data_IF_673353608617
#
_entry.id   IF_673353608617
#
_cell.length_a   1.000
_cell.length_b   1.000
_cell.length_c   1.000
_cell.angle_alpha   90.00
_cell.angle_beta   90.00
_cell.angle_gamma   90.00
#
_symmetry.space_group_name_H-M   'P 1'
#
loop_
_entity.id
_entity.type
_entity.pdbx_description
1 polymer ?
#
# COMPACT_ATOMS: atom_id res chain seq x y z
N UNK A 1 58.42 3.05 8.73
CA UNK A 1 57.94 2.92 7.22
C UNK A 1 57.47 4.24 7.02
N UNK A 2 57.95 5.28 5.82
CA UNK A 2 57.15 6.42 5.21
C UNK A 2 55.74 6.26 5.20
N UNK A 3 54.92 7.24 6.15
CA UNK A 3 53.51 7.09 5.98
C UNK A 3 53.58 8.69 5.24
N UNK A 4 51.98 8.37 4.43
CA UNK A 4 51.35 9.58 3.74
C UNK A 4 50.23 9.73 3.34
N UNK A 5 49.48 10.80 3.19
CA UNK A 5 48.17 10.79 3.55
C UNK A 5 47.85 10.37 1.79
N UNK A 6 47.34 8.87 1.71
CA UNK A 6 47.21 8.49 0.50
C UNK A 6 46.24 9.18 -0.50
N UNK A 7 46.16 9.83 -1.80
CA UNK A 7 45.19 10.01 -3.07
C UNK A 7 45.47 9.72 -3.66
N UNK A 8 44.30 9.07 -4.65
CA UNK A 8 44.00 8.66 -5.74
C UNK A 8 45.35 8.79 -6.98
N UNK A 9 45.15 10.13 -6.75
CA UNK A 9 46.41 10.55 -8.22
C UNK A 9 47.61 10.14 -7.22
N UNK A 10 48.22 10.40 -6.49
CA UNK A 10 49.45 9.72 -5.73
C UNK A 10 49.48 8.23 -5.76
N UNK A 11 48.43 7.61 -5.42
CA UNK A 11 48.83 6.43 -5.77
C UNK A 11 49.22 5.27 -7.30
N UNK A 12 48.14 6.84 -8.55
CA UNK A 12 48.99 6.35 -9.62
C UNK A 12 49.58 6.59 -10.35
N UNK A 13 50.33 8.08 -9.70
CA UNK A 13 51.77 8.54 -9.85
C UNK A 13 52.99 7.80 -9.03
N UNK A 14 52.93 7.07 -8.45
CA UNK A 14 53.96 6.37 -7.79
C UNK A 14 54.53 5.16 -8.59
N UNK A 15 55.53 5.17 -9.18
CA UNK A 15 56.58 4.46 -10.12
C UNK A 15 57.01 3.24 -9.14
N UNK A 16 56.92 2.34 -9.42
CA UNK A 16 57.93 0.56 -8.90
C UNK A 16 59.30 1.68 -8.49
N UNK A 17 59.42 0.58 -7.39
CA UNK A 17 61.08 1.09 -7.03
C UNK A 17 61.99 -0.12 -7.93
N UNK A 18 63.33 0.66 -8.42
CA UNK A 18 64.50 -0.04 -9.22
C UNK A 18 64.34 -1.48 -8.97
N UNK A 19 65.03 -1.98 -7.45
CA UNK A 19 64.85 -3.00 -6.73
C UNK A 19 64.10 -3.03 -5.39
N UNK A 20 64.08 -4.09 -5.31
CA UNK A 20 63.28 -4.92 -3.62
C UNK A 20 61.68 -4.47 -3.71
N UNK A 21 61.18 -4.25 -2.38
CA UNK A 21 60.19 -3.47 -2.74
C UNK A 21 59.75 -2.50 -0.88
N UNK A 22 59.25 -1.69 -1.52
CA UNK A 22 58.88 -0.08 -0.65
C UNK A 22 57.21 0.05 -0.16
N UNK A 23 57.27 0.17 1.18
CA UNK A 23 56.21 -0.57 1.61
C UNK A 23 55.44 1.58 2.26
N UNK A 24 54.27 2.25 1.55
CA UNK A 24 54.13 3.57 2.20
C UNK A 24 52.94 2.82 2.89
N UNK A 25 52.50 3.47 4.51
CA UNK A 25 51.72 3.41 5.11
C UNK A 25 50.32 4.57 5.06
N UNK A 26 49.49 4.43 5.14
CA UNK A 26 48.16 5.77 4.91
C UNK A 26 47.91 6.26 6.31
N UNK A 27 48.71 7.42 6.46
CA UNK A 27 48.14 8.24 7.40
C UNK A 27 46.67 8.19 8.41
N UNK A 28 45.73 7.91 7.03
CA UNK A 28 44.40 7.56 7.25
C UNK A 28 43.57 6.67 8.06
N UNK A 29 44.46 5.25 8.41
CA UNK A 29 44.49 4.30 8.46
C UNK A 29 45.46 3.38 8.73
N UNK A 30 45.89 3.22 10.22
CA UNK A 30 47.32 2.57 10.87
C UNK A 30 47.35 0.80 9.98
N UNK A 31 47.99 0.15 9.79
CA UNK A 31 48.30 -0.86 9.36
C UNK A 31 48.20 -1.23 7.54
N UNK A 32 47.22 -0.21 7.46
CA UNK A 32 46.91 0.26 5.79
C UNK A 32 48.18 0.67 5.11
N UNK A 33 48.37 0.29 3.35
CA UNK A 33 49.23 0.72 2.67
C UNK A 33 49.58 1.06 1.40
N UNK A 34 50.07 1.18 0.93
CA UNK A 34 50.18 0.91 -0.96
C UNK A 34 52.13 0.14 -0.54
N UNK A 35 51.83 -1.09 -0.93
CA UNK A 35 52.85 -1.73 -1.20
C UNK A 35 53.22 -1.68 -3.36
N UNK A 36 53.96 -1.42 -3.29
CA UNK A 36 55.53 -1.25 -4.32
C UNK A 36 56.73 -2.25 -4.57
N UNK A 37 56.47 -2.56 -5.35
CA UNK A 37 57.49 -3.99 -5.86
C UNK A 37 58.01 -3.83 -7.08
N UNK A 38 59.19 -4.06 -7.25
CA UNK A 38 60.26 -3.82 -8.38
C UNK A 38 59.48 -5.80 -8.75
N UNK A 39 60.12 -5.77 -10.04
CA UNK A 39 59.56 -6.98 -11.48
C UNK A 39 59.84 -6.74 -12.00
N UNK A 40 60.16 -8.08 -12.86
CA UNK A 40 60.56 -8.28 -14.69
C UNK A 40 60.21 -7.67 -14.91
N UNK A 41 59.18 -7.13 -15.25
CA UNK A 41 58.19 -6.21 -16.40
C UNK A 41 57.51 -4.90 -15.76
N UNK A 42 58.85 -4.06 -15.13
CA UNK A 42 58.10 -3.16 -14.75
C UNK A 42 57.72 -2.93 -13.26
N UNK A 43 57.81 -3.78 -12.29
CA UNK A 43 57.04 -3.72 -11.06
C UNK A 43 55.25 -3.97 -10.49
N UNK A 44 55.19 -3.92 -9.73
CA UNK A 44 53.44 -3.89 -9.33
C UNK A 44 53.22 -2.55 -8.27
N UNK A 45 52.26 -2.47 -7.95
CA UNK A 45 51.69 -1.84 -6.82
C UNK A 45 50.03 -2.23 -6.35
N UNK A 46 50.14 -3.14 -5.09
CA UNK A 46 48.75 -3.09 -4.48
C UNK A 46 48.50 -2.39 -3.51
N UNK A 47 47.26 -2.25 -2.84
CA UNK A 47 47.01 -1.98 -1.31
C UNK A 47 46.65 -3.10 -0.48
N UNK A 48 47.68 -2.53 0.64
CA UNK A 48 47.57 -3.93 1.60
C UNK A 48 47.68 -3.87 2.91
N UNK A 49 46.73 -5.02 4.03
CA UNK A 49 47.57 -4.48 5.62
C UNK A 49 48.96 -5.18 5.84
N UNK A 50 49.08 -4.51 6.77
CA UNK A 50 50.74 -5.31 7.53
C UNK A 50 50.18 -4.92 8.84
N UNK A 51 50.30 -6.39 9.73
CA UNK A 51 49.89 -5.77 11.28
C UNK A 51 50.36 -7.62 11.63
N UNK A 52 50.44 -6.99 13.34
CA UNK A 52 50.53 -8.51 13.69
C UNK A 52 49.29 -8.96 14.68
N UNK A 53 48.88 -10.35 14.82
CA UNK A 53 47.58 -10.53 14.83
C UNK A 53 47.31 -10.71 16.25
N UNK A 54 46.37 -10.91 16.66
CA UNK A 54 46.11 -11.62 18.62
C UNK A 54 47.09 -12.32 18.92
N UNK A 55 47.66 -13.52 18.26
CA UNK A 55 48.42 -13.92 18.74
C UNK A 55 50.00 -13.80 18.24
N UNK A 56 50.27 -12.17 17.71
CA UNK A 56 51.72 -11.79 17.74
C UNK A 56 51.84 -12.43 16.49
N UNK A 57 51.47 -13.05 15.28
CA UNK A 57 52.10 -13.73 14.53
C UNK A 57 51.72 -12.33 13.05
N UNK A 58 52.76 -12.15 12.35
CA UNK A 58 52.87 -11.59 11.14
C UNK A 58 51.84 -11.56 10.17
N UNK A 59 51.04 -10.92 9.86
CA UNK A 59 49.99 -11.13 8.83
C UNK A 59 49.98 -9.98 7.93
N UNK A 60 49.88 -9.84 6.36
CA UNK A 60 50.08 -9.54 5.15
C UNK A 60 48.98 -10.25 4.28
N UNK A 61 48.25 -9.25 4.05
CA UNK A 61 47.09 -9.74 3.22
C UNK A 61 47.39 -8.15 2.00
N UNK A 62 46.71 -8.59 0.79
CA UNK A 62 46.38 -7.68 -0.30
C UNK A 62 44.98 -7.97 -0.89
N UNK A 63 44.72 -6.48 -0.40
CA UNK A 63 43.57 -6.19 -1.45
C UNK A 63 43.32 -6.16 -2.80
N UNK A 64 41.94 -7.18 -2.94
CA UNK A 64 41.96 -7.91 -4.35
C UNK A 64 40.20 -7.02 -5.12
N UNK A 65 40.74 -6.34 -5.68
CA UNK A 65 39.52 -5.33 -6.60
C UNK A 65 38.40 -6.88 -7.16
N UNK A 66 39.11 -7.54 -7.53
CA UNK A 66 38.43 -8.65 -8.44
C UNK A 66 37.57 -9.51 -7.61
N UNK A 67 37.60 -9.59 -6.29
CA UNK A 67 37.08 -10.54 -5.31
C UNK A 67 36.53 -9.93 -4.84
N UNK A 68 35.99 -8.45 -4.34
CA UNK A 68 35.31 -7.77 -3.71
C UNK A 68 34.12 -7.93 -4.25
N UNK A 69 32.80 -8.37 -3.36
CA UNK A 69 31.63 -8.43 -4.16
C UNK A 69 30.87 -7.42 -4.39
N UNK A 70 31.59 -6.41 -3.97
CA UNK A 70 30.48 -4.97 -3.79
C UNK A 70 31.11 -4.28 -5.00
N UNK A 71 32.53 -4.27 -5.62
CA UNK A 71 33.07 -4.12 -6.94
C UNK A 71 32.65 -5.21 -7.97
N UNK A 72 32.01 -6.18 -7.80
CA UNK A 72 31.79 -7.41 -8.74
C UNK A 72 30.93 -6.71 -10.34
N UNK A 73 30.12 -5.87 -9.23
CA UNK A 73 29.14 -5.06 -10.31
C UNK A 73 29.69 -4.18 -11.85
N UNK A 74 30.90 -3.64 -11.08
CA UNK A 74 31.64 -2.51 -12.01
C UNK A 74 32.38 -3.51 -12.71
N UNK A 75 32.37 -4.64 -13.01
CA UNK A 75 33.73 -5.25 -14.34
C UNK A 75 33.44 -4.93 -15.49
N UNK A 76 32.50 -4.26 -15.60
CA UNK A 76 32.40 -3.80 -17.21
C UNK A 76 33.47 -2.43 -17.69
N UNK A 77 34.25 -1.67 -16.43
CA UNK A 77 35.24 -0.84 -16.55
C UNK A 77 36.44 -1.94 -16.00
N UNK A 78 37.56 -2.63 -16.95
CA UNK A 78 38.47 -2.87 -16.25
C UNK A 78 39.73 -2.17 -16.53
N UNK A 79 39.36 -0.78 -16.96
CA UNK A 79 40.54 -0.03 -17.11
C UNK A 79 40.71 1.48 -15.88
N UNK A 80 39.97 0.88 -15.31
CA UNK A 80 39.91 2.12 -13.92
C UNK A 80 41.63 1.85 -12.80
N UNK A 81 42.43 3.10 -13.12
CA UNK A 81 43.57 3.18 -12.02
C UNK A 81 43.24 2.58 -10.81
N UNK A 82 44.35 2.53 -10.11
CA UNK A 82 44.60 1.82 -8.60
C UNK A 82 44.03 2.44 -7.79
N UNK A 83 44.15 4.35 -7.85
CA UNK A 83 43.59 4.72 -7.08
C UNK A 83 42.74 5.15 -7.22
N UNK A 84 41.56 4.64 -8.26
CA UNK A 84 39.90 4.84 -8.35
C UNK A 84 39.33 4.34 -6.55
N UNK A 85 40.46 2.84 -6.72
CA UNK A 85 40.04 2.00 -5.72
C UNK A 85 40.30 1.73 -4.08
N UNK A 86 41.11 3.06 -3.83
CA UNK A 86 41.52 3.48 -2.59
C UNK A 86 40.41 3.42 -1.60
N UNK A 87 39.26 3.75 -1.27
CA UNK A 87 38.11 4.09 -0.36
C UNK A 87 37.71 2.85 -0.42
N UNK A 88 37.28 2.00 -1.35
CA UNK A 88 37.02 0.25 -1.39
C UNK A 88 38.27 -0.04 -0.40
N UNK A 89 39.56 0.09 -0.94
CA UNK A 89 40.85 -0.81 0.00
C UNK A 89 40.99 -0.33 1.08
N UNK A 90 40.30 1.18 2.11
CA UNK A 90 40.32 1.71 2.84
C UNK A 90 39.30 0.64 3.85
N UNK A 91 38.12 0.67 3.32
CA UNK A 91 36.81 -0.27 4.02
C UNK A 91 37.49 -1.74 4.09
N UNK A 92 37.66 -2.37 3.04
CA UNK A 92 38.32 -3.98 3.06
C UNK A 92 39.45 -3.92 4.19
N UNK A 93 40.45 -3.17 4.56
CA UNK A 93 41.14 -3.17 5.38
C UNK A 93 40.70 -2.72 6.54
N UNK A 94 39.95 -1.73 7.24
CA UNK A 94 39.00 -1.91 8.16
C UNK A 94 39.31 -3.47 8.99
N UNK A 95 37.92 -3.75 8.15
CA UNK A 95 37.10 -4.94 8.50
C UNK A 95 38.00 -6.01 8.23
N UNK A 96 39.24 -5.91 7.83
CA UNK A 96 40.29 -6.94 7.89
C UNK A 96 41.20 -7.01 8.73
N UNK A 97 41.49 -5.46 9.41
CA UNK A 97 42.57 -5.37 10.38
C UNK A 97 41.54 -5.76 11.24
N UNK A 98 40.02 -5.13 11.70
CA UNK A 98 38.97 -5.81 12.64
C UNK A 98 39.11 -7.01 12.73
N UNK A 99 38.88 -7.99 12.08
CA UNK A 99 39.19 -9.43 11.58
C UNK A 99 40.44 -10.10 12.68
N UNK A 100 41.57 -9.33 12.17
CA UNK A 100 43.25 -10.02 12.62
C UNK A 100 43.41 -9.49 14.11
N UNK A 101 42.84 -8.66 14.51
CA UNK A 101 42.53 -7.66 15.72
C UNK A 101 41.27 -8.59 16.71
N UNK A 102 40.61 -9.41 16.41
CA UNK A 102 39.33 -9.47 17.18
C UNK A 102 38.48 -9.10 17.67
N UNK A 103 38.23 -7.34 16.32
CA UNK A 103 37.73 -6.36 16.91
C UNK A 103 36.39 -6.69 15.87
N UNK A 104 34.95 -5.78 16.31
CA UNK A 104 34.16 -6.36 15.60
C UNK A 104 33.87 -5.24 13.85
N UNK A 105 33.95 -6.63 12.78
CA UNK A 105 33.99 -6.35 11.53
C UNK A 105 32.51 -5.23 10.81
N UNK A 106 32.68 -4.71 9.93
CA UNK A 106 31.35 -4.36 9.17
C UNK A 106 30.24 -5.15 9.25
N UNK A 107 30.33 -5.94 9.09
CA UNK A 107 29.83 -7.57 9.00
C UNK A 107 28.91 -7.83 10.45
N UNK A 108 29.74 -7.41 11.57
CA UNK A 108 29.38 -7.54 12.79
C UNK A 108 28.32 -6.32 13.58
N UNK A 109 28.93 -5.88 12.81
CA UNK A 109 28.18 -4.02 13.17
C UNK A 109 26.80 -4.22 12.81
N UNK A 110 26.67 -4.16 11.48
CA UNK A 110 25.60 -3.93 10.73
C UNK A 110 24.50 -5.35 11.38
N UNK A 111 25.00 -7.03 11.45
CA UNK A 111 24.01 -7.70 12.14
C UNK A 111 23.53 -7.49 13.57
N UNK A 112 24.54 -6.85 14.26
CA UNK A 112 24.06 -6.66 15.82
C UNK A 112 23.39 -5.72 15.97
N UNK A 113 23.46 -4.16 14.74
CA UNK A 113 22.15 -3.54 14.57
C UNK A 113 21.11 -4.14 13.81
N UNK A 114 20.88 -4.47 12.92
CA UNK A 114 19.58 -5.38 12.38
C UNK A 114 19.31 -6.40 13.38
N UNK A 115 20.12 -6.73 14.40
CA UNK A 115 19.35 -7.98 15.64
C UNK A 115 18.55 -6.86 16.42
N UNK A 116 19.74 -5.68 16.83
CA UNK A 116 18.84 -4.39 17.51
C UNK A 116 17.51 -3.92 17.27
N UNK A 117 17.41 -3.63 15.37
CA UNK A 117 16.05 -3.51 15.04
C UNK A 117 15.35 -4.05 15.07
N UNK A 118 15.57 -5.22 14.69
CA UNK A 118 14.38 -6.49 14.93
C UNK A 118 14.07 -6.69 16.58
N UNK A 119 14.78 -7.00 17.16
CA UNK A 119 14.54 -7.33 18.95
C UNK A 119 13.72 -6.00 18.96
N UNK A 120 13.51 -4.89 18.76
CA UNK A 120 13.04 -3.50 19.03
C UNK A 120 11.49 -3.41 18.30
N UNK A 121 11.59 -4.01 16.75
CA UNK A 121 10.36 -3.99 16.19
C UNK A 121 9.33 -4.99 17.16
N UNK A 122 10.32 -6.43 17.36
CA UNK A 122 9.31 -7.24 18.00
C UNK A 122 8.93 -7.16 18.87
N UNK A 123 9.45 -6.48 20.00
CA UNK A 123 8.84 -5.97 21.40
C UNK A 123 8.11 -4.92 21.24
N UNK A 124 7.62 -4.17 20.28
CA UNK A 124 6.58 -3.25 20.14
C UNK A 124 5.02 -3.29 20.36
N UNK A 125 4.30 -2.85 21.20
CA UNK A 125 3.33 -3.44 21.34
C UNK A 125 2.43 -2.99 19.98
N UNK A 126 1.36 -3.61 20.22
CA UNK A 126 0.44 -3.82 18.72
C UNK A 126 -0.26 -2.25 19.01
N UNK A 127 -0.98 -2.23 19.99
CA UNK A 127 -1.26 -0.86 20.47
C UNK A 127 -0.56 0.58 19.90
N UNK A 128 0.42 0.61 20.74
CA UNK A 128 1.78 1.84 20.11
C UNK A 128 1.57 1.98 18.81
N UNK A 129 2.10 0.52 18.24
CA UNK A 129 1.83 0.61 16.54
C UNK A 129 0.61 0.99 15.54
N UNK A 130 -0.33 0.95 16.02
CA UNK A 130 -1.73 1.08 15.75
C UNK A 130 -1.76 2.66 15.79
N UNK A 131 -1.67 3.36 17.04
CA UNK A 131 -1.85 4.58 17.39
C UNK A 131 -0.74 5.40 16.76
N UNK A 132 0.50 4.78 16.53
CA UNK A 132 1.51 5.79 15.90
C UNK A 132 1.10 5.80 14.22
N UNK A 133 0.68 4.58 13.33
CA UNK A 133 -0.29 4.58 12.02
C UNK A 133 -1.60 5.37 12.25
N UNK A 134 -2.07 5.84 12.76
CA UNK A 134 -3.52 6.93 12.96
C UNK A 134 -2.81 7.87 13.43
N UNK A 135 -1.85 8.45 13.74
CA UNK A 135 -1.62 9.61 14.11
C UNK A 135 -0.22 10.07 12.74
N UNK A 136 0.10 8.85 11.91
CA UNK A 136 0.99 9.54 11.15
C UNK A 136 -0.19 9.57 10.03
N UNK A 137 -1.20 9.11 9.72
CA UNK A 137 -2.58 9.06 8.90
C UNK A 137 -2.73 10.24 9.26
N UNK A 138 -3.16 10.65 10.32
CA UNK A 138 -4.00 12.16 10.80
C UNK A 138 -3.03 12.91 10.36
N UNK A 139 -1.34 12.97 10.19
CA UNK A 139 -0.68 14.24 9.48
C UNK A 139 -0.61 14.49 8.03
N UNK A 140 -1.29 13.02 7.57
CA UNK A 140 -1.04 13.04 5.72
C UNK A 140 -2.39 13.15 5.34
N UNK A 141 -2.97 12.88 6.06
CA UNK A 141 -5.13 12.61 5.36
C UNK A 141 -5.58 13.90 5.72
N UNK A 142 -6.58 14.39 4.71
CA UNK A 142 -7.89 14.94 5.17
C UNK A 142 -9.09 14.52 5.74
N UNK A 143 -8.79 13.19 5.19
CA UNK A 143 -10.36 12.32 5.43
C UNK A 143 -10.40 11.91 7.49
N UNK A 144 -10.69 13.07 7.99
CA UNK A 144 -10.98 12.42 9.29
C UNK A 144 -12.13 11.29 10.08
N UNK A 145 -13.00 11.30 8.61
CA UNK A 145 -14.18 10.24 9.28
C UNK A 145 -13.27 8.63 9.03
N UNK A 146 -12.65 8.54 7.73
CA UNK A 146 -12.22 7.72 7.52
C UNK A 146 -11.19 6.93 8.92
N UNK A 147 -10.81 7.83 9.82
CA UNK A 147 -9.66 7.61 10.89
C UNK A 147 -10.48 7.41 12.05
N UNK A 148 -11.42 8.25 12.30
CA UNK A 148 -12.37 7.87 13.26
C UNK A 148 -13.39 6.87 12.78
N UNK A 149 -13.52 6.54 12.00
CA UNK A 149 -13.99 5.38 11.35
C UNK A 149 -13.18 4.13 11.66
N UNK A 150 -11.96 3.76 11.91
CA UNK A 150 -10.60 3.37 11.93
C UNK A 150 -10.43 2.71 13.53
N UNK A 151 -10.39 3.79 14.03
CA UNK A 151 -10.21 4.37 15.23
C UNK A 151 -11.79 3.58 16.29
N UNK A 152 -12.69 3.71 15.81
CA UNK A 152 -13.95 2.67 16.52
C UNK A 152 -14.26 1.39 16.05
N UNK A 153 -13.79 0.89 14.91
CA UNK A 153 -13.44 -0.21 14.70
C UNK A 153 -12.41 -1.17 15.28
N UNK A 154 -11.21 -0.46 15.38
CA UNK A 154 -9.71 -0.86 16.45
C UNK A 154 -11.00 -1.54 17.56
N UNK A 155 -11.24 -0.41 18.41
CA UNK A 155 -11.69 -0.33 19.79
C UNK A 155 -13.02 -1.27 20.00
N UNK A 156 -13.56 -1.47 18.81
CA UNK A 156 -14.94 -1.74 19.10
C UNK A 156 -14.75 -3.56 19.11
N UNK A 157 -13.82 -3.77 18.16
CA UNK A 157 -13.50 -5.22 17.24
C UNK A 157 -12.14 -5.49 18.01
N UNK A 158 -11.39 -4.97 18.53
CA UNK A 158 -9.87 -5.74 18.93
C UNK A 158 -9.56 -5.70 20.08
N UNK A 159 -9.38 -7.04 20.61
CA UNK A 159 -9.35 -7.02 22.09
C UNK A 159 -8.39 -6.39 22.78
N UNK A 160 -8.78 -5.73 24.37
CA UNK A 160 -7.45 -5.29 24.73
C UNK A 160 -6.19 -5.89 24.65
N UNK A 161 -6.19 -7.42 25.31
CA UNK A 161 -5.25 -8.08 25.41
C UNK A 161 -4.74 -8.30 24.12
N UNK A 162 -5.00 -8.20 23.18
CA UNK A 162 -3.91 -8.33 21.46
C UNK A 162 -3.37 -6.55 21.62
N UNK A 163 -4.05 -5.78 21.53
CA UNK A 163 -3.50 -4.41 21.94
C UNK A 163 -2.56 -4.59 22.87
N UNK A 164 -2.51 -4.74 23.85
CA UNK A 164 -1.08 -4.97 24.75
C UNK A 164 -0.16 -6.15 24.26
N UNK A 165 -0.40 -6.86 23.85
CA UNK A 165 0.58 -7.35 22.93
C UNK A 165 1.93 -7.07 21.97
N UNK A 166 2.95 -7.52 22.02
CA UNK A 166 4.20 -7.11 21.45
C UNK A 166 4.00 -8.34 20.07
N UNK A 167 4.58 -7.62 19.02
CA UNK A 167 4.24 -8.34 17.74
C UNK A 167 5.14 -9.41 17.78
N UNK A 168 5.96 -10.39 18.54
CA UNK A 168 6.52 -11.46 18.98
C UNK A 168 5.59 -12.50 19.57
N UNK A 169 4.95 -11.57 20.15
CA UNK A 169 3.98 -12.75 20.92
C UNK A 169 2.15 -12.66 20.43
N UNK A 170 2.15 -11.54 19.75
CA UNK A 170 0.86 -11.92 19.34
C UNK A 170 0.58 -13.25 18.73
N UNK A 171 -0.69 -13.50 19.24
CA UNK A 171 -1.45 -14.70 18.28
C UNK A 171 -2.17 -14.44 17.54
N UNK A 172 -1.25 -14.61 16.27
CA UNK A 172 -2.12 -14.15 14.73
C UNK A 172 -3.59 -14.86 14.42
N UNK A 173 -3.67 -16.26 14.97
CA UNK A 173 -4.83 -16.14 14.22
C UNK A 173 -5.99 -15.50 15.30
N UNK A 174 -5.98 -15.58 16.69
CA UNK A 174 -7.23 -15.03 17.25
C UNK A 174 -6.78 -13.14 16.84
N UNK A 175 -5.72 -12.70 16.21
CA UNK A 175 -6.03 -11.38 15.99
C UNK A 175 -7.00 -11.33 14.48
N UNK A 176 -6.58 -12.59 13.78
CA UNK A 176 -7.04 -12.36 12.39
C UNK A 176 -8.44 -12.72 12.44
N UNK A 177 -9.07 -13.80 13.47
CA UNK A 177 -10.67 -13.95 13.72
C UNK A 177 -10.92 -12.69 14.47
N UNK A 178 -10.61 -12.06 15.63
CA UNK A 178 -11.51 -10.46 16.09
C UNK A 178 -10.97 -9.61 14.71
N UNK A 179 -10.38 -9.42 13.90
CA UNK A 179 -10.82 -8.33 12.88
C UNK A 179 -11.58 -8.93 11.24
N UNK A 180 -11.75 -10.34 11.54
CA UNK A 180 -12.59 -11.14 10.71
C UNK A 180 -13.72 -11.87 10.77
N UNK A 181 -14.11 -11.40 12.77
CA UNK A 181 -15.35 -12.22 13.05
C UNK A 181 -17.00 -11.85 12.40
N UNK A 182 -17.87 -12.92 12.30
CA UNK A 182 -19.31 -12.65 11.15
C UNK A 182 -20.14 -11.15 12.19
N UNK A 183 -19.73 -11.23 13.49
CA UNK A 183 -20.70 -10.09 13.79
C UNK A 183 -20.03 -8.28 13.06
N UNK A 184 -18.35 -8.55 12.43
CA UNK A 184 -18.30 -7.58 11.82
C UNK A 184 -18.91 -7.42 10.31
N UNK A 185 -19.49 -6.30 9.51
CA UNK A 185 -19.65 -6.22 8.09
C UNK A 185 -18.53 -6.30 7.30
N UNK A 186 -19.21 -7.03 6.08
CA UNK A 186 -17.72 -7.39 5.25
C UNK A 186 -16.86 -6.77 4.69
N UNK A 187 -17.48 -4.90 4.64
CA UNK A 187 -16.95 -3.38 4.41
C UNK A 187 -15.59 -3.23 5.82
N UNK A 188 -16.73 -3.62 6.84
CA UNK A 188 -15.37 -3.18 7.77
C UNK A 188 -14.48 -4.14 8.38
N UNK A 189 -14.69 -5.44 8.02
CA UNK A 189 -13.39 -6.34 7.89
C UNK A 189 -12.43 -6.32 6.70
N UNK A 190 -13.18 -5.64 5.73
CA UNK A 190 -11.43 -5.48 4.93
C UNK A 190 -11.13 -3.87 5.33
N UNK A 191 -11.54 -3.14 6.00
CA UNK A 191 -11.28 -1.46 6.40
C UNK A 191 -9.72 -2.19 7.33
N UNK A 192 -10.45 -2.87 8.07
CA UNK A 192 -9.62 -3.62 9.40
C UNK A 192 -8.44 -4.22 8.61
N UNK A 193 -8.74 -5.09 8.53
CA UNK A 193 -7.58 -6.44 7.72
C UNK A 193 -6.73 -5.52 7.05
N UNK A 194 -6.96 -4.47 5.88
CA UNK A 194 -5.82 -3.38 5.25
C UNK A 194 -5.36 -2.50 6.47
N UNK A 195 -5.84 -2.22 6.96
CA UNK A 195 -5.44 -1.54 8.45
C UNK A 195 -4.27 -1.98 9.15
N UNK A 196 -4.63 -2.75 9.47
CA UNK A 196 -4.05 -4.06 10.67
C UNK A 196 -2.50 -4.84 9.45
N UNK A 197 -2.77 -5.37 8.28
CA UNK A 197 -1.82 -5.77 7.86
C UNK A 197 -1.14 -4.56 6.95
N UNK A 198 -1.02 -3.11 6.98
CA UNK A 198 -0.67 -1.88 6.99
C UNK A 198 0.26 -1.65 8.30
N UNK A 199 -0.16 -1.90 9.54
CA UNK A 199 0.77 -1.88 10.37
C UNK A 199 1.54 -2.86 10.53
N UNK A 200 1.45 -4.13 10.29
CA UNK A 200 2.46 -5.22 9.80
C UNK A 200 3.54 -4.86 9.43
N UNK A 201 3.16 -4.17 7.89
CA UNK A 201 3.98 -4.01 6.65
C UNK A 201 5.10 -2.28 7.59
N UNK A 202 4.44 -1.94 7.95
CA UNK A 202 4.96 -0.30 8.19
C UNK A 202 6.36 -0.67 9.55
N UNK A 203 5.65 -1.95 10.49
CA UNK A 203 6.88 -2.10 11.43
C UNK A 203 7.92 -3.43 10.75
N UNK A 204 7.47 -3.71 9.71
CA UNK A 204 8.35 -4.89 9.50
C UNK A 204 9.02 -4.87 8.16
N UNK A 205 9.34 -3.26 7.33
CA UNK A 205 9.87 -3.19 5.88
C UNK A 205 9.45 -4.71 4.84
N UNK A 206 10.01 -4.12 3.58
CA UNK A 206 10.30 -5.21 2.58
C UNK A 206 10.58 -6.16 2.99
N UNK A 207 11.30 -6.93 3.98
CA UNK A 207 12.27 -8.12 4.39
C UNK A 207 12.52 -7.88 5.50
N UNK A 208 12.13 -7.69 6.99
CA UNK A 208 11.84 -7.21 8.10
C UNK A 208 11.08 -8.67 8.32
N UNK A 209 11.29 -9.07 10.03
CA UNK A 209 11.01 -9.97 10.84
C UNK A 209 9.50 -10.59 10.83
N UNK A 210 8.79 -9.47 10.56
CA UNK A 210 7.10 -9.55 10.63
C UNK A 210 6.76 -10.47 9.18
N UNK A 211 7.51 -10.52 8.28
CA UNK A 211 6.91 -10.99 7.28
C UNK A 211 6.27 -12.12 6.84
N UNK A 212 6.37 -13.54 7.68
CA UNK A 212 5.50 -14.40 8.13
C UNK A 212 4.49 -14.23 8.44
N UNK A 213 4.51 -13.81 9.97
CA UNK A 213 3.45 -13.15 10.24
C UNK A 213 2.37 -12.30 9.74
N UNK A 214 2.73 -11.74 8.67
CA UNK A 214 2.00 -10.33 7.90
C UNK A 214 1.46 -11.69 7.16
N UNK A 215 2.33 -12.67 6.34
CA UNK A 215 1.97 -13.55 5.23
C UNK A 215 0.65 -14.92 6.18
N UNK A 216 1.01 -14.74 6.82
CA UNK A 216 -0.09 -15.85 8.02
C UNK A 216 -1.73 -14.85 8.18
N UNK A 217 -1.21 -13.40 8.62
CA UNK A 217 -2.51 -12.97 9.13
C UNK A 217 -3.55 -12.43 7.80
N UNK A 218 -2.56 -12.15 6.95
CA UNK A 218 -3.36 -11.95 5.59
C UNK A 218 -4.54 -13.09 4.91
N UNK A 219 -3.31 -14.26 5.08
CA UNK A 219 -4.14 -15.71 4.86
C UNK A 219 -5.74 -16.12 5.57
N UNK A 220 -5.01 -15.94 6.54
CA UNK A 220 -6.20 -16.19 7.95
C UNK A 220 -7.38 -15.68 7.54
N UNK A 221 -7.18 -14.33 7.61
CA UNK A 221 -8.58 -13.21 7.41
C UNK A 221 -9.34 -13.20 6.05
N UNK A 222 -8.29 -13.43 4.85
CA UNK A 222 -9.06 -14.14 3.62
C UNK A 222 -9.99 -15.36 3.76
N UNK A 223 -9.31 -16.31 4.17
CA UNK A 223 -10.44 -17.45 4.63
C UNK A 223 -11.42 -17.03 5.37
N UNK A 224 -11.46 -16.66 6.59
CA UNK A 224 -12.04 -16.05 7.11
C UNK A 224 -13.33 -14.84 6.70
N UNK A 225 -12.43 -14.55 5.73
CA UNK A 225 -14.05 -13.60 5.10
C UNK A 225 -14.50 -14.36 3.76
N UNK A 226 -13.66 -15.23 2.88
CA UNK A 226 -14.22 -16.27 2.38
C UNK A 226 -15.31 -17.34 2.69
N UNK A 227 -14.93 -17.74 4.18
CA UNK A 227 -16.01 -18.79 4.78
C UNK A 227 -17.23 -18.13 4.87
N UNK A 228 -17.07 -17.09 4.52
CA UNK A 228 -19.20 -16.16 4.90
C UNK A 228 -19.60 -16.78 3.71
N UNK A 229 -20.15 -18.24 4.26
CA UNK A 229 -20.81 -18.62 2.96
C UNK A 229 -21.83 -18.13 3.40
N UNK A 230 -22.97 -17.11 2.71
CA UNK A 230 -23.79 -17.01 2.33
C UNK A 230 -23.65 -15.18 1.72
N UNK A 231 -24.23 -14.48 0.94
CA UNK A 231 -25.12 -13.42 1.04
C UNK A 231 -25.85 -13.04 1.91
N UNK A 232 -26.00 -12.21 2.94
CA UNK A 232 -27.21 -12.20 4.03
C UNK A 232 -28.30 -12.05 3.21
N UNK A 233 -28.50 -12.50 1.95
CA UNK A 233 -30.05 -11.99 1.13
C UNK A 233 -30.40 -13.12 0.54
N UNK A 234 -30.44 -13.96 0.32
CA UNK A 234 -30.76 -15.39 -1.04
C UNK A 234 -32.53 -14.28 -1.34
N UNK A 235 -33.23 -13.42 -0.87
CA UNK A 235 -34.41 -13.03 -1.59
C UNK A 235 -33.64 -12.59 -2.50
N UNK A 236 -32.64 -11.41 -2.73
CA UNK A 236 -32.79 -11.07 -3.75
C UNK A 236 -32.24 -12.01 -5.03
N UNK A 237 -32.65 -13.09 -4.88
CA UNK A 237 -32.86 -14.12 -6.15
C UNK A 237 -34.03 -13.81 -6.34
N UNK A 238 -35.07 -13.69 -5.31
CA UNK A 238 -36.78 -13.54 -5.87
C UNK A 238 -36.87 -12.67 -6.82
N UNK A 239 -36.21 -11.53 -6.62
CA UNK A 239 -36.68 -10.19 -7.46
C UNK A 239 -36.78 -10.54 -8.66
N UNK A 240 -37.67 -10.27 -9.53
CA UNK A 240 -38.40 -10.04 -10.85
C UNK A 240 -38.11 -9.22 -11.65
N UNK A 241 -38.00 -9.12 -12.88
CA UNK A 241 -38.48 -8.11 -13.97
C UNK A 241 -39.69 -6.45 -12.94
N UNK A 242 -40.87 -7.43 -13.17
CA UNK A 242 -41.79 -6.96 -12.76
C UNK A 242 -41.88 -6.22 -11.42
N UNK A 243 -41.00 -6.75 -10.25
CA UNK A 243 -40.32 -5.99 -9.26
C UNK A 243 -40.17 -4.47 -9.72
N UNK A 244 -39.24 -4.57 -10.39
CA UNK A 244 -38.09 -3.59 -10.28
C UNK A 244 -38.99 -2.45 -11.51
N UNK A 245 -39.69 -2.87 -12.22
CA UNK A 245 -40.68 -2.47 -13.24
C UNK A 245 -41.48 -1.26 -11.96
N UNK A 246 -42.29 -2.08 -11.14
CA UNK A 246 -42.98 -1.63 -9.63
C UNK A 246 -42.30 -0.72 -9.10
N UNK A 247 -41.05 -1.25 -8.75
CA UNK A 247 -40.61 -0.26 -8.09
C UNK A 247 -39.60 1.01 -8.91
N UNK A 248 -39.41 1.27 -9.62
CA UNK A 248 -39.28 2.05 -10.57
C UNK A 248 -40.75 3.48 -10.63
N UNK A 249 -41.72 2.76 -10.68
CA UNK A 249 -43.02 3.60 -11.10
C UNK A 249 -43.11 4.24 -9.49
N UNK A 250 -43.24 3.40 -8.48
CA UNK A 250 -43.32 4.08 -7.32
C UNK A 250 -41.99 5.03 -6.86
N UNK A 251 -40.77 4.75 -7.22
CA UNK A 251 -40.10 5.93 -7.35
C UNK A 251 -40.18 7.28 -8.15
N UNK A 252 -40.66 7.01 -9.22
CA UNK A 252 -40.87 8.23 -10.16
C UNK A 252 -42.34 9.08 -9.65
N UNK A 253 -42.95 8.47 -9.38
CA UNK A 253 -44.15 8.83 -8.47
C UNK A 253 -44.24 9.95 -6.71
N UNK A 254 -42.46 9.58 -6.56
CA UNK A 254 -42.35 9.89 -4.78
C UNK A 254 -42.45 11.25 -4.98
N UNK A 255 -43.27 11.77 -3.96
CA UNK A 255 -43.37 13.09 -3.59
C UNK A 255 -41.73 13.91 -3.37
N UNK A 256 -40.91 13.12 -2.55
CA UNK A 256 -39.27 13.31 -2.69
C UNK A 256 -38.42 12.60 -3.73
N UNK A 257 -38.92 13.72 -4.97
CA UNK A 257 -38.26 13.05 -6.14
C UNK A 257 -36.79 12.79 -6.35
N UNK A 258 -36.47 14.33 -5.74
CA UNK A 258 -34.84 14.13 -5.75
C UNK A 258 -34.15 12.94 -5.18
N UNK A 259 -34.18 12.51 -4.16
CA UNK A 259 -33.97 10.98 -3.60
C UNK A 259 -34.33 9.99 -4.52
N UNK A 260 -35.73 10.03 -4.87
CA UNK A 260 -35.83 9.14 -5.73
C UNK A 260 -35.45 8.76 -6.50
N UNK A 261 -35.15 9.92 -7.57
CA UNK A 261 -34.94 10.05 -9.22
C UNK A 261 -33.41 9.80 -9.29
N UNK A 262 -32.98 10.05 -7.75
CA UNK A 262 -31.30 9.44 -7.82
C UNK A 262 -31.11 8.39 -7.52
N UNK A 263 -31.97 7.75 -6.60
CA UNK A 263 -32.02 6.12 -6.60
C UNK A 263 -32.09 5.83 -7.91
N UNK A 264 -33.37 5.94 -8.93
CA UNK A 264 -33.88 5.77 -10.64
C UNK A 264 -32.24 6.21 -11.51
N UNK A 265 -31.28 7.10 -11.08
CA UNK A 265 -30.65 7.08 -11.89
C UNK A 265 -29.27 6.45 -11.66
N UNK A 266 -29.37 6.01 -10.05
CA UNK A 266 -28.16 4.85 -10.18
C UNK A 266 -28.63 3.17 -10.56
N UNK A 267 -29.82 2.80 -10.60
CA UNK A 267 -30.27 1.94 -11.68
C UNK A 267 -30.27 2.34 -12.81
N UNK A 268 -30.06 3.12 -12.97
CA UNK A 268 -29.96 3.51 -14.87
C UNK A 268 -28.24 3.83 -15.26
N UNK A 269 -27.61 3.42 -14.32
CA UNK A 269 -26.42 3.64 -14.67
C UNK A 269 -25.43 3.05 -13.85
N UNK A 270 -24.09 3.00 -14.13
CA UNK A 270 -23.14 1.82 -13.61
C UNK A 270 -22.25 2.89 -12.24
N UNK A 271 -22.66 4.01 -12.14
CA UNK A 271 -21.36 4.95 -11.60
C UNK A 271 -21.88 4.26 -9.62
N UNK A 272 -21.29 5.08 -9.20
CA UNK A 272 -20.81 4.99 -7.74
C UNK A 272 -22.25 6.37 -7.05
N UNK A 273 -22.93 5.41 -6.44
CA UNK A 273 -23.53 6.62 -5.79
C UNK A 273 -23.41 7.81 -5.27
N UNK A 274 -22.56 8.06 -4.60
CA UNK A 274 -21.82 8.95 -4.49
C UNK A 274 -21.48 10.13 -5.18
N UNK A 275 -21.25 10.00 -6.57
CA UNK A 275 -21.09 10.41 -7.44
C UNK A 275 -22.39 10.96 -8.03
N UNK A 276 -23.46 10.31 -7.95
CA UNK A 276 -24.98 10.78 -8.40
C UNK A 276 -25.51 11.50 -7.80
N UNK A 277 -25.34 11.46 -6.28
CA UNK A 277 -25.98 12.07 -5.11
C UNK A 277 -25.37 13.60 -5.47
N UNK A 278 -24.03 14.16 -6.11
CA UNK A 278 -23.44 15.25 -6.27
C UNK A 278 -23.21 15.65 -7.33
N UNK A 279 -23.70 14.77 -8.59
CA UNK A 279 -24.02 15.21 -9.94
C UNK A 279 -24.60 16.45 -10.62
N UNK A 280 -23.65 17.33 -11.52
CA UNK A 280 -24.15 18.34 -11.48
C UNK A 280 -24.55 18.52 -12.99
N UNK A 281 -25.09 19.51 -13.89
CA UNK A 281 -25.72 19.50 -15.17
C UNK A 281 -24.36 19.62 -16.16
N UNK A 282 -23.54 20.34 -15.26
CA UNK A 282 -22.60 20.53 -16.17
C UNK A 282 -21.28 18.91 -16.09
N UNK A 283 -21.67 18.12 -15.55
CA UNK A 283 -20.74 16.80 -15.73
C UNK A 283 -21.54 16.16 -16.98
N UNK A 284 -22.60 16.32 -17.65
CA UNK A 284 -23.63 15.78 -18.66
C UNK A 284 -22.91 16.48 -19.99
N UNK A 285 -22.50 15.86 -20.94
CA UNK A 285 -22.21 16.63 -22.66
C UNK A 285 -22.18 15.54 -23.33
N UNK A 286 -23.15 15.65 -24.48
CA UNK A 286 -23.47 14.71 -25.19
C UNK A 286 -23.93 13.24 -24.64
N UNK A 287 -24.44 13.50 -23.87
CA UNK A 287 -25.50 12.24 -23.71
C UNK A 287 -24.41 11.58 -22.65
N UNK A 288 -23.22 11.89 -22.54
CA UNK A 288 -21.52 11.39 -21.85
C UNK A 288 -21.95 12.29 -20.39
N UNK A 289 -22.12 11.25 -19.24
CA UNK A 289 -22.26 11.50 -17.85
C UNK A 289 -20.61 11.38 -17.60
N UNK A 290 -19.77 12.58 -16.92
CA UNK A 290 -18.58 12.80 -16.48
C UNK A 290 -18.57 12.32 -14.45
N UNK A 291 -18.21 11.69 -13.98
CA UNK A 291 -19.13 11.36 -12.63
C UNK A 291 -17.44 12.20 -11.67
N UNK A 292 -17.29 12.93 -12.30
CA UNK A 292 -15.53 13.70 -11.23
C UNK A 292 -15.86 15.59 -11.50
N UNK A 293 -15.15 16.26 -10.54
CA UNK A 293 -15.58 17.65 -10.72
C UNK A 293 -14.37 17.91 -11.84
N UNK A 294 -14.30 19.51 -11.81
CA UNK A 294 -13.60 19.72 -13.01
C UNK A 294 -12.25 19.53 -13.10
N UNK A 295 -11.95 19.49 -11.44
CA UNK A 295 -10.41 19.57 -10.89
C UNK A 295 -9.74 18.02 -10.99
N UNK A 296 -10.35 17.43 -10.65
CA UNK A 296 -10.77 15.98 -11.20
C UNK A 296 -10.52 14.99 -12.29
N UNK A 297 -10.60 16.35 -13.64
CA UNK A 297 -10.12 15.83 -15.00
C UNK A 297 -9.50 15.11 -15.74
N UNK A 298 -8.29 14.54 -14.96
CA UNK A 298 -7.22 13.84 -15.12
C UNK A 298 -8.24 12.17 -15.43
N UNK A 299 -9.12 12.14 -14.22
CA UNK A 299 -10.25 10.99 -14.77
C UNK A 299 -11.16 10.77 -15.49
N UNK A 300 -11.55 11.55 -16.07
CA UNK A 300 -12.61 11.92 -16.72
C UNK A 300 -12.46 10.70 -17.95
N UNK A 301 -11.43 10.45 -18.68
CA UNK A 301 -11.07 9.43 -19.79
C UNK A 301 -11.27 7.79 -19.20
N UNK A 302 -11.50 7.70 -17.70
CA UNK A 302 -11.00 6.16 -17.58
C UNK A 302 -12.37 5.84 -16.76
N UNK A 303 -13.53 6.96 -16.98
CA UNK A 303 -14.77 7.28 -15.78
C UNK A 303 -15.97 7.39 -16.82
N UNK A 304 -15.86 8.02 -18.20
CA UNK A 304 -17.25 8.22 -18.71
C UNK A 304 -17.76 7.07 -19.00
N UNK A 305 -19.62 7.69 -18.46
CA UNK A 305 -20.88 6.95 -19.01
C UNK A 305 -21.29 7.06 -19.80
N UNK A 306 -21.38 6.74 -20.88
CA UNK A 306 -22.70 6.51 -21.72
C UNK A 306 -23.86 6.72 -21.09
N UNK A 307 -24.83 7.62 -21.04
CA UNK A 307 -26.06 7.73 -20.45
C UNK A 307 -27.12 6.99 -21.40
N UNK A 308 -27.17 5.87 -21.41
CA UNK A 308 -28.38 5.23 -22.38
C UNK A 308 -29.65 5.19 -22.51
N UNK A 309 -30.93 5.34 -23.28
CA UNK A 309 -32.13 5.88 -23.82
C UNK A 309 -32.70 6.11 -22.23
N UNK A 310 -32.65 4.67 -20.89
CA UNK A 310 -33.25 5.43 -19.72
C UNK A 310 -32.97 5.93 -18.90
N UNK A 311 -31.07 6.58 -19.04
CA UNK A 311 -30.69 7.59 -18.46
C UNK A 311 -31.28 8.36 -19.18
N UNK A 312 -31.19 9.05 -20.00
CA UNK A 312 -31.28 9.99 -21.04
C UNK A 312 -33.15 10.57 -20.42
N UNK A 313 -33.92 9.23 -20.44
CA UNK A 313 -35.01 9.67 -20.00
C UNK A 313 -35.57 9.86 -18.33
N UNK A 314 -35.11 9.45 -17.42
CA UNK A 314 -34.27 10.13 -16.25
C UNK A 314 -34.15 11.43 -16.01
N UNK A 315 -32.89 12.10 -16.84
CA UNK A 315 -32.43 13.43 -16.51
C UNK A 315 -33.67 14.61 -17.52
N UNK A 316 -34.36 13.48 -18.48
CA UNK A 316 -35.97 14.78 -18.46
C UNK A 316 -36.04 15.04 -17.86
N UNK A 317 -36.95 13.60 -17.19
CA UNK A 317 -37.63 13.58 -15.61
C UNK A 317 -37.15 14.84 -14.80
N UNK A 318 -36.14 14.58 -14.48
CA UNK A 318 -35.59 15.34 -13.42
C UNK A 318 -35.38 17.30 -14.10
N UNK A 319 -34.98 17.32 -14.79
CA UNK A 319 -35.13 18.56 -15.21
C UNK A 319 -36.51 18.93 -15.53
N UNK A 320 -37.62 18.58 -15.93
CA UNK A 320 -39.43 18.83 -15.70
C UNK A 320 -39.58 19.28 -14.12
N UNK A 321 -38.71 18.41 -13.28
CA UNK A 321 -39.14 18.40 -12.24
C UNK A 321 -38.44 19.74 -11.47
N UNK A 322 -37.29 19.67 -12.11
CA UNK A 322 -36.68 21.42 -11.71
C UNK A 322 -37.19 22.56 -12.08
N UNK A 323 -37.78 22.28 -13.57
CA UNK A 323 -39.03 23.61 -13.83
C UNK A 323 -40.05 23.94 -13.66
N UNK A 324 -40.91 22.55 -12.51
CA UNK A 324 -41.68 22.46 -12.13
C UNK A 324 -41.83 23.47 -10.84
N UNK A 325 -40.54 23.29 -10.49
CA UNK A 325 -40.19 23.84 -8.97
C UNK A 325 -39.35 25.47 -8.65
N UNK A 326 -39.28 25.19 -10.56
CA UNK A 326 -38.39 26.96 -10.46
C UNK A 326 -37.23 26.63 -10.05
N UNK A 327 -36.45 25.97 -9.80
CA UNK A 327 -34.99 25.64 -8.89
C UNK A 327 -34.08 26.28 -10.28
N UNK A 328 -32.85 26.83 -9.10
CA UNK A 328 -31.77 27.51 -10.08
C UNK A 328 -30.31 26.78 -9.50
N UNK A 329 -30.66 25.50 -9.54
CA UNK A 329 -29.43 24.61 -8.33
C UNK A 329 -28.41 24.10 -10.11
N UNK A 330 -27.19 24.31 -9.32
CA UNK A 330 -26.26 23.60 -10.36
C UNK A 330 -26.63 22.03 -10.69
N UNK A 331 -26.59 21.29 -9.11
CA UNK A 331 -26.55 20.46 -9.05
C UNK A 331 -28.35 19.40 -9.46
N UNK A 332 -27.74 18.26 -10.58
CA UNK A 332 -29.33 17.05 -10.44
C UNK A 332 -30.20 17.05 -9.47
N UNK A 333 -29.52 17.12 -8.81
CA UNK A 333 -30.24 16.46 -7.27
C UNK A 333 -30.18 18.01 -5.82
N UNK A 334 -30.98 18.76 -6.09
CA UNK A 334 -30.60 19.78 -4.91
C UNK A 334 -30.65 19.40 -3.31
N UNK A 335 -30.36 20.02 -2.49
CA UNK A 335 -30.67 19.30 -1.25
C UNK A 335 -32.05 20.58 -0.62
N UNK A 336 -33.29 19.94 -0.34
CA UNK A 336 -34.61 20.81 -0.09
C UNK A 336 -34.05 22.01 0.54
N UNK A 337 -33.17 21.61 1.51
CA UNK A 337 -32.34 23.13 2.50
C UNK A 337 -31.66 23.94 1.58
N UNK A 338 -30.92 23.58 0.76
CA UNK A 338 -30.21 24.47 -0.13
C UNK A 338 -30.23 24.10 -1.64
N UNK A 339 -30.84 24.80 -2.59
CA UNK A 339 -30.30 24.36 -3.76
C UNK A 339 -28.66 24.94 -4.26
N UNK A 340 -27.92 24.99 -3.42
CA UNK A 340 -26.60 25.04 -4.11
C UNK A 340 -25.89 24.02 -3.25
N UNK A 341 -26.39 22.98 -2.66
CA UNK A 341 -25.66 22.03 -2.48
C UNK A 341 -26.73 20.94 -2.58
N UNK A 342 -25.88 19.64 -2.82
CA UNK A 342 -26.63 18.72 -3.35
C UNK A 342 -27.16 17.59 -2.14
N UNK A 343 -28.13 16.71 -2.39
CA UNK A 343 -28.30 15.90 -1.59
C UNK A 343 -27.42 14.63 -1.02
N UNK A 344 -27.04 14.35 0.53
CA UNK A 344 -26.19 13.99 1.03
C UNK A 344 -26.37 12.54 1.10
N UNK A 345 -27.51 11.80 1.08
CA UNK A 345 -27.84 10.26 1.32
C UNK A 345 -29.48 10.29 0.83
N UNK A 346 -29.37 8.96 0.22
CA UNK A 346 -30.90 8.73 -0.18
C UNK A 346 -30.96 7.33 0.67
N UNK A 347 -30.28 6.72 1.88
CA UNK A 347 -30.79 5.61 2.57
C UNK A 347 -31.73 5.61 3.60
N UNK A 348 -32.24 6.57 3.59
CA UNK A 348 -33.73 6.50 4.62
C UNK A 348 -34.66 6.40 3.57
N UNK A 349 -34.59 6.96 2.35
CA UNK A 349 -35.69 6.62 1.00
C UNK A 349 -35.44 5.48 0.43
N UNK A 350 -34.41 4.77 0.10
CA UNK A 350 -33.95 3.60 -0.15
C UNK A 350 -34.72 2.36 1.07
N UNK A 351 -34.71 2.28 2.74
CA UNK A 351 -34.90 1.73 3.56
C UNK A 351 -36.67 1.79 3.31
N UNK A 352 -37.60 3.08 3.53
CA UNK A 352 -38.41 3.00 2.86
C UNK A 352 -39.39 2.30 1.57
N UNK A 353 -38.65 2.47 1.08
CA UNK A 353 -38.90 1.70 -0.47
C UNK A 353 -38.76 0.56 -0.70
N UNK A 354 -37.48 0.01 -0.03
CA UNK A 354 -37.62 -1.54 0.16
C UNK A 354 -38.21 -2.56 1.06
N UNK A 355 -38.35 -1.71 1.99
CA UNK A 355 -40.05 -2.37 2.92
C UNK A 355 -40.80 -2.68 2.50
N UNK A 356 -41.44 -1.63 1.78
CA UNK A 356 -42.75 -1.31 0.65
C UNK A 356 -43.08 -2.99 -0.32
N UNK A 357 -41.59 -2.93 -0.73
CA UNK A 357 -41.35 -4.14 -1.60
C UNK A 357 -41.27 -5.57 -0.56
N UNK A 358 -41.21 -5.82 0.58
CA UNK A 358 -40.81 -6.74 1.13
C UNK A 358 -39.34 -7.39 1.48
N UNK A 359 -38.05 -6.34 0.58
CA UNK A 359 -37.47 -6.46 0.91
C UNK A 359 -36.19 -5.78 1.67
N UNK A 360 -36.81 -6.02 3.10
CA UNK A 360 -36.06 -5.58 4.39
C UNK A 360 -34.69 -5.98 4.27
N UNK A 361 -33.95 -4.78 4.95
CA UNK A 361 -32.48 -4.71 4.94
C UNK A 361 -31.45 -5.42 3.84
N UNK A 362 -32.12 -5.25 2.67
CA UNK A 362 -31.96 -5.31 0.92
C UNK A 362 -30.48 -4.30 0.62
N UNK A 363 -29.47 -4.25 0.89
CA UNK A 363 -28.13 -3.21 0.09
C UNK A 363 -28.76 -3.02 -1.10
N UNK A 364 -29.36 -1.58 -1.22
CA UNK A 364 -29.30 -1.04 -2.93
C UNK A 364 -28.69 -1.37 -3.70
N UNK A 365 -27.32 -1.36 -3.34
CA UNK A 365 -25.87 -1.53 -3.91
C UNK A 365 -26.32 -3.16 -4.44
N UNK A 366 -26.65 -4.12 -3.87
CA UNK A 366 -26.99 -5.56 -4.31
C UNK A 366 -28.07 -5.39 -5.04
N UNK A 367 -29.27 -5.01 -4.87
CA UNK A 367 -30.20 -5.04 -6.19
C UNK A 367 -30.09 -4.19 -6.89
N UNK A 368 -29.27 -3.65 -7.18
CA UNK A 368 -28.93 -2.34 -8.54
C UNK A 368 -27.93 -3.53 -9.12
N UNK A 369 -27.15 -4.53 -8.46
CA UNK A 369 -26.29 -5.14 -9.41
C UNK A 369 -26.86 -6.55 -9.51
N UNK A 370 -28.21 -6.83 -8.91
CA UNK A 370 -28.83 -8.00 -9.90
C UNK A 370 -29.41 -7.28 -10.83
N UNK A 371 -30.36 -6.42 -10.90
CA UNK A 371 -30.84 -5.40 -12.11
C UNK A 371 -30.12 -5.55 -12.82
N UNK A 372 -28.38 -5.87 -13.05
CA UNK A 372 -27.86 -4.84 -13.81
C UNK A 372 -26.49 -5.56 -13.90
N UNK A 373 -26.38 -7.11 -14.74
CA UNK A 373 -24.88 -8.01 -14.92
C UNK A 373 -24.36 -7.13 -15.68
N UNK A 374 -23.10 -6.36 -14.64
CA UNK A 374 -22.17 -4.74 -15.40
C UNK A 374 -21.37 -5.88 -16.39
N UNK A 375 -21.54 -4.85 -17.39
CA UNK A 375 -20.34 -5.22 -18.78
C UNK A 375 -18.70 -5.27 -18.19
N UNK A 376 -18.39 -4.66 -17.33
CA UNK A 376 -17.00 -4.67 -16.98
C UNK A 376 -16.78 -5.98 -16.19
N UNK A 377 -16.49 -6.80 -17.00
CA UNK A 377 -15.83 -8.03 -17.25
C UNK A 377 -15.26 -8.75 -15.77
N UNK A 378 -14.50 -7.13 -15.00
CA UNK A 378 -13.54 -7.74 -14.08
C UNK A 378 -14.59 -7.85 -12.87
N UNK A 379 -15.56 -7.00 -12.80
CA UNK A 379 -16.43 -7.36 -11.60
C UNK A 379 -17.32 -8.19 -11.57
N UNK A 380 -18.21 -8.60 -13.19
CA UNK A 380 -19.07 -9.51 -13.15
C UNK A 380 -18.56 -11.25 -13.08
N UNK A 381 -16.90 -11.11 -13.30
CA UNK A 381 -16.34 -12.71 -12.89
C UNK A 381 -16.36 -12.45 -10.80
N UNK A 382 -16.09 -11.34 -10.78
CA UNK A 382 -16.05 -11.38 -8.91
C UNK A 382 -17.28 -11.26 -8.82
N UNK A 383 -18.29 -11.25 -8.91
CA UNK A 383 -19.72 -11.12 -9.01
C UNK A 383 -20.14 -12.82 -9.08
N UNK A 384 -20.05 -13.24 -10.33
CA UNK A 384 -20.22 -14.53 -10.89
C UNK A 384 -19.52 -15.79 -9.58
N UNK A 385 -18.33 -15.08 -9.47
CA UNK A 385 -17.04 -16.30 -8.86
C UNK A 385 -17.75 -16.20 -7.77
N UNK A 386 -18.27 -15.35 -6.93
CA UNK A 386 -18.88 -15.09 -5.78
C UNK A 386 -20.35 -15.38 -5.56
N UNK A 387 -20.91 -15.91 -6.91
CA UNK A 387 -22.68 -16.10 -6.54
C UNK A 387 -23.13 -17.26 -7.52
N UNK A 388 -21.99 -17.49 -8.43
CA UNK A 388 -22.17 -18.63 -9.42
C UNK A 388 -21.80 -19.88 -9.23
N UNK A 389 -20.56 -19.65 -7.81
CA UNK A 389 -20.15 -21.11 -7.59
C UNK A 389 -20.76 -21.94 -6.39
N UNK A 390 -22.17 -21.33 -6.60
CA UNK A 390 -22.94 -22.69 -5.54
C UNK A 390 -23.71 -23.82 -6.20
N UNK A 391 -23.14 -23.69 -7.69
CA UNK A 391 -24.48 -24.59 -8.75
C UNK A 391 -23.25 -25.79 -8.92
N UNK A 392 -22.35 -25.49 -8.79
CA UNK A 392 -21.32 -26.84 -9.25
C UNK A 392 -20.01 -26.76 -8.40
N UNK A 393 -19.75 -27.87 -7.82
CA UNK A 393 -18.42 -28.10 -7.23
C UNK A 393 -18.96 -28.34 -5.84
#
# INVERSE_FOLDING_TARGET
MPKACLTPEMVDAIDPPIRGETWIGDNHLDHFGLRVWAGKKGGGKAYAIRLRDRSGVLVRETFRPERDYALFWWRRDRDKPLGHFLNAARTWARDRIAFHLGLPTSADRSERAWQRRKAKVLSTMIGDAFDHKIARLRRSSKDHLYLDQISNLVGSYVPKAILASTFDDVPIRELAEAISQPGISRGNGKVLRSFVGGVFKDAGDQFGPLRRKLKALQRQCAKNLDSRKSPPFPEIFKISDADYQRLFDALEADKSWRQALAIRLYFATEARLQPILRARWSNIIDSIWYPYLPDERKLWFVSRQPLRDEGMRILALIERRHREEQLASPYLFPSPASENAPIKTVQRHWQRCSQNFGWNGLLMSHVVLRHRPRANHSYSLEFYQRFSVFDRF
#
